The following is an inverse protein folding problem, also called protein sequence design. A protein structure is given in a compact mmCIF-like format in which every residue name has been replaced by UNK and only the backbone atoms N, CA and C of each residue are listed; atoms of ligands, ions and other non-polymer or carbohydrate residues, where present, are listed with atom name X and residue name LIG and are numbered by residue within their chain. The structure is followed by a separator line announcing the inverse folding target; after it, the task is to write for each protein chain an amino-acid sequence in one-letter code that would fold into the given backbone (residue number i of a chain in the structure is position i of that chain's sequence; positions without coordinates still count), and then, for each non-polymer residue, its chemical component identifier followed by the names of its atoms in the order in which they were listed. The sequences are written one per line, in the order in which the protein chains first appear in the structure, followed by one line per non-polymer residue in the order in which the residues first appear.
data_IF_574468771360
#
_entry.id   IF_574468771360
#
_cell.length_a   1.000
_cell.length_b   1.000
_cell.length_c   1.000
_cell.angle_alpha   90.00
_cell.angle_beta   90.00
_cell.angle_gamma   90.00
#
_symmetry.space_group_name_H-M   'P 1'
#
loop_
_entity.id
_entity.type
_entity.pdbx_description
1 polymer ?
#
# COMPACT_ATOMS: atom_id res chain seq x y z
N UNK A 1 1.12 20.49 11.95
CA UNK A 1 1.40 19.00 11.84
C UNK A 1 2.59 19.90 10.43
N UNK A 2 3.79 18.78 10.95
CA UNK A 2 4.71 19.44 9.68
C UNK A 2 4.66 18.55 8.40
N UNK A 3 5.25 19.21 7.29
CA UNK A 3 5.50 18.06 6.18
C UNK A 3 5.93 16.82 5.98
N UNK A 4 6.84 16.73 7.43
CA UNK A 4 7.11 14.93 7.24
C UNK A 4 6.06 14.12 7.99
N UNK A 5 5.02 14.96 9.09
CA UNK A 5 3.80 13.99 9.54
C UNK A 5 2.90 13.40 8.60
N UNK A 6 2.88 14.88 7.21
CA UNK A 6 1.81 14.38 6.26
C UNK A 6 2.75 12.99 5.28
N UNK A 7 3.82 13.27 4.75
CA UNK A 7 4.83 12.17 4.45
C UNK A 7 4.27 10.94 4.71
N UNK A 8 4.39 10.38 6.56
CA UNK A 8 4.17 9.28 6.92
C UNK A 8 2.86 8.98 6.55
N UNK A 9 1.72 9.67 6.89
CA UNK A 9 0.64 9.62 6.85
C UNK A 9 0.24 9.09 5.34
N UNK A 10 0.59 9.91 4.19
CA UNK A 10 -0.05 9.07 3.39
C UNK A 10 0.75 7.84 2.91
N UNK A 11 1.93 8.13 3.53
CA UNK A 11 3.54 6.41 3.24
C UNK A 11 1.94 5.53 3.51
N UNK A 12 2.10 5.71 5.05
CA UNK A 12 0.75 4.82 5.56
C UNK A 12 -0.46 4.07 5.05
N UNK A 13 -1.10 5.26 4.47
CA UNK A 13 -2.45 4.79 3.54
C UNK A 13 -1.92 4.19 2.20
N UNK A 14 -0.77 4.95 1.65
CA UNK A 14 -0.24 3.58 0.36
C UNK A 14 -0.32 2.12 0.59
N UNK A 15 0.45 2.23 1.67
CA UNK A 15 1.22 0.82 2.60
C UNK A 15 -0.03 -0.14 2.29
N UNK A 16 -0.96 0.58 3.69
CA UNK A 16 -2.08 -0.60 3.84
C UNK A 16 -2.93 -0.86 2.60
N UNK A 17 -3.43 0.16 1.92
CA UNK A 17 -4.01 -0.07 0.90
C UNK A 17 -3.77 -0.83 -0.56
N UNK A 18 -2.07 -0.69 -0.43
CA UNK A 18 -0.85 -1.94 -1.55
C UNK A 18 -1.11 -3.32 -0.58
N UNK A 19 -1.01 -3.17 0.55
CA UNK A 19 -1.27 -4.40 1.16
C UNK A 19 -2.61 -4.65 1.22
N UNK A 20 -3.68 -4.68 1.47
CA UNK A 20 -5.07 -4.76 1.15
C UNK A 20 -5.32 -5.37 -0.23
N UNK A 21 -4.68 -4.68 -0.93
CA UNK A 21 -5.12 -4.94 -2.28
C UNK A 21 -4.13 -6.68 -2.87
N UNK A 22 -2.96 -6.50 -2.15
CA UNK A 22 -2.23 -7.97 -2.55
C UNK A 22 -2.79 -9.09 -2.01
N UNK A 23 -3.32 -8.79 -0.92
CA UNK A 23 -4.98 -10.10 -0.25
C UNK A 23 -5.58 -10.16 -1.19
N UNK A 24 -6.46 -9.26 -2.07
CA UNK A 24 -6.70 -9.74 -2.98
C UNK A 24 -6.98 -10.67 -4.32
N UNK A 25 -7.52 -10.57 -4.65
CA UNK A 25 -7.50 -12.23 -6.47
C UNK A 25 -6.67 -11.62 -7.24
N UNK A 26 -6.45 -10.44 -7.29
CA UNK A 26 -5.61 -9.30 -8.61
C UNK A 26 -4.27 -9.18 -8.12
N UNK A 27 -4.02 -8.84 -6.96
CA UNK A 27 -3.22 -8.69 -6.10
C UNK A 27 -2.06 -9.99 -5.82
N UNK A 28 -2.96 -11.15 -5.42
CA UNK A 28 -1.97 -12.00 -5.45
C UNK A 28 -1.91 -12.82 -6.62
N UNK A 29 -2.52 -12.70 -7.90
CA UNK A 29 -2.34 -13.04 -9.32
C UNK A 29 -0.93 -12.17 -9.82
N UNK A 30 -1.02 -10.95 -9.39
CA UNK A 30 -0.06 -10.15 -10.12
C UNK A 30 1.37 -10.68 -8.84
N UNK A 31 1.56 -10.82 -7.72
CA UNK A 31 2.59 -11.36 -7.14
C UNK A 31 2.94 -12.66 -8.14
N UNK A 32 2.13 -13.75 -8.39
CA UNK A 32 2.80 -14.95 -8.75
C UNK A 32 3.40 -14.69 -9.87
N UNK A 33 2.86 -13.77 -10.85
CA UNK A 33 3.42 -13.01 -11.98
C UNK A 33 4.79 -12.44 -11.91
N UNK A 34 5.15 -12.42 -10.65
CA UNK A 34 6.43 -11.65 -10.31
C UNK A 34 7.83 -12.38 -10.23
#
# INVERSE_FOLDING_TARGET
MTGLTWFFVVGCVVAVAFLAWLYTKPGKKWLENL
#
